data_IF_307652860034
#
_entry.id   IF_307652860034
#
_cell.length_a   1.000
_cell.length_b   1.000
_cell.length_c   1.000
_cell.angle_alpha   90.00
_cell.angle_beta   90.00
_cell.angle_gamma   90.00
#
_symmetry.space_group_name_H-M   'P 1'
#
loop_
_entity.id
_entity.type
_entity.pdbx_description
1 polymer ?
#
# COMPACT_ATOMS: atom_id res chain seq x y z
N UNK A 1 29.08 -26.90 72.75
CA UNK A 1 30.31 -27.44 73.44
C UNK A 1 31.18 -25.54 72.45
N UNK A 2 31.12 -25.61 73.66
CA UNK A 2 32.31 -24.08 73.59
C UNK A 2 32.69 -23.28 72.55
N UNK A 3 31.82 -21.98 72.51
CA UNK A 3 32.46 -21.07 73.48
C UNK A 3 33.59 -19.95 73.23
N UNK A 4 33.19 -18.30 72.85
CA UNK A 4 34.36 -17.40 72.99
C UNK A 4 35.16 -17.25 72.21
N UNK A 5 35.62 -15.78 72.08
CA UNK A 5 35.85 -14.42 73.10
C UNK A 5 36.12 -13.54 72.30
N UNK A 6 35.79 -12.18 72.90
CA UNK A 6 35.88 -11.17 72.51
C UNK A 6 37.52 -10.36 72.37
N UNK A 7 38.17 -9.39 71.59
CA UNK A 7 38.18 -8.09 72.36
C UNK A 7 38.77 -6.82 71.39
N UNK A 8 37.90 -5.95 71.55
CA UNK A 8 38.02 -4.63 71.33
C UNK A 8 39.69 -4.21 70.91
N UNK A 9 39.61 -2.95 70.26
CA UNK A 9 40.10 -1.52 70.45
C UNK A 9 40.27 -0.89 69.41
N UNK A 10 39.52 -0.01 68.89
CA UNK A 10 39.98 1.56 69.24
C UNK A 10 41.24 2.36 68.16
N UNK A 11 40.42 3.91 67.39
CA UNK A 11 40.75 4.54 67.19
C UNK A 11 42.45 4.47 66.69
N UNK A 12 42.29 5.21 65.09
CA UNK A 12 42.91 6.40 64.97
C UNK A 12 42.39 7.08 63.51
N UNK A 13 41.58 8.55 63.86
CA UNK A 13 41.70 9.42 62.53
C UNK A 13 42.62 9.98 62.40
N UNK A 14 42.63 9.93 61.33
CA UNK A 14 43.75 10.26 59.82
C UNK A 14 42.91 10.48 58.85
N UNK A 15 42.59 12.27 58.75
CA UNK A 15 42.36 12.81 57.26
C UNK A 15 42.83 12.64 56.27
N UNK A 16 42.86 12.00 55.33
CA UNK A 16 43.15 12.20 53.81
C UNK A 16 42.68 12.44 53.52
N UNK A 17 43.35 13.69 52.63
CA UNK A 17 42.66 14.27 51.53
C UNK A 17 42.12 14.09 50.08
N UNK A 18 40.65 14.61 50.23
CA UNK A 18 40.16 13.94 48.81
C UNK A 18 41.12 14.76 47.60
N UNK A 19 41.25 14.26 46.81
CA UNK A 19 41.82 14.64 45.64
C UNK A 19 40.62 13.56 44.36
N UNK A 20 40.09 15.26 44.23
CA UNK A 20 38.96 15.05 42.71
C UNK A 20 39.82 14.64 41.84
N UNK A 21 39.31 13.01 41.28
CA UNK A 21 39.90 12.86 39.68
C UNK A 21 39.39 13.73 38.51
N UNK A 22 39.66 14.64 37.95
CA UNK A 22 39.21 14.87 36.60
C UNK A 22 38.59 14.25 35.65
N UNK A 23 37.38 13.68 35.55
CA UNK A 23 36.78 13.28 34.31
C UNK A 23 36.88 13.80 32.89
N UNK A 24 37.88 13.37 32.72
CA UNK A 24 37.99 13.62 30.98
C UNK A 24 36.91 13.02 30.65
N UNK A 25 35.82 14.14 29.95
CA UNK A 25 34.58 13.11 29.38
C UNK A 25 35.00 13.47 27.90
N UNK A 26 35.51 12.06 27.58
CA UNK A 26 35.94 12.01 25.64
C UNK A 26 34.61 11.60 25.44
N UNK A 27 34.01 12.76 24.81
CA UNK A 27 32.81 13.20 23.62
C UNK A 27 33.56 11.83 22.69
N UNK A 28 32.73 10.71 22.55
CA UNK A 28 32.96 9.67 22.04
C UNK A 28 31.92 9.66 20.57
N UNK A 29 32.61 10.78 19.39
CA UNK A 29 31.57 10.97 18.20
C UNK A 29 31.58 9.90 17.88
N UNK A 30 30.03 9.30 17.54
CA UNK A 30 29.68 8.46 17.30
C UNK A 30 29.04 8.85 15.67
N UNK A 31 30.49 8.69 14.69
CA UNK A 31 30.28 8.10 13.39
C UNK A 31 29.02 7.56 12.93
N UNK A 32 27.92 7.73 12.96
CA UNK A 32 26.91 7.24 12.30
C UNK A 32 27.11 6.67 10.68
N UNK A 33 26.92 6.06 10.06
CA UNK A 33 27.61 6.40 8.70
C UNK A 33 26.19 6.61 8.25
N UNK A 34 26.57 7.56 7.40
CA UNK A 34 25.21 8.13 6.29
C UNK A 34 24.62 7.38 5.97
N UNK A 35 23.51 6.90 6.42
CA UNK A 35 22.18 5.90 5.89
C UNK A 35 21.69 7.12 4.75
N UNK A 36 21.23 6.25 3.67
CA UNK A 36 20.20 7.34 2.89
C UNK A 36 18.79 7.56 3.70
N UNK A 37 18.71 8.54 3.72
CA UNK A 37 18.06 9.63 4.62
C UNK A 37 16.03 9.23 4.05
N UNK A 38 15.21 8.34 4.28
CA UNK A 38 14.25 7.90 3.83
C UNK A 38 13.59 9.46 4.34
N UNK A 39 12.86 9.74 3.06
CA UNK A 39 12.07 10.49 3.71
C UNK A 39 11.13 10.19 4.04
N UNK A 40 10.47 11.00 5.33
CA UNK A 40 8.96 10.58 5.72
C UNK A 40 8.00 10.75 4.67
N UNK A 41 7.41 9.56 4.13
CA UNK A 41 6.25 9.67 3.51
C UNK A 41 5.05 10.57 3.86
N UNK A 42 4.43 10.38 5.01
CA UNK A 42 3.43 11.68 5.74
C UNK A 42 3.92 12.84 5.30
N UNK A 43 5.40 13.33 5.23
CA UNK A 43 5.42 14.70 4.67
C UNK A 43 5.35 15.29 3.58
N UNK A 44 5.28 14.39 2.93
CA UNK A 44 5.09 14.84 1.15
C UNK A 44 3.86 14.32 1.10
N UNK A 45 2.99 13.29 1.75
CA UNK A 45 1.43 13.31 1.16
C UNK A 45 1.10 14.34 1.67
N UNK A 46 1.16 14.86 3.13
CA UNK A 46 0.56 16.14 3.87
C UNK A 46 1.13 17.41 3.20
N UNK A 47 2.18 17.68 2.68
CA UNK A 47 2.26 18.56 1.38
C UNK A 47 1.84 19.08 0.95
N UNK A 48 1.31 17.34 -0.27
CA UNK A 48 0.97 17.28 -1.15
C UNK A 48 -0.71 17.36 -1.19
N UNK A 49 -1.37 16.87 0.35
CA UNK A 49 -2.82 16.65 0.06
C UNK A 49 -3.57 18.59 0.77
N UNK A 50 -2.48 19.18 1.88
CA UNK A 50 -3.17 20.24 2.08
C UNK A 50 -3.09 21.29 1.35
N UNK A 51 -2.43 20.62 0.07
CA UNK A 51 -2.61 22.68 -1.07
C UNK A 51 -3.97 22.22 -1.86
N UNK A 52 -4.78 21.57 -1.16
CA UNK A 52 -6.28 21.78 -2.18
C UNK A 52 -7.85 21.34 -0.85
N UNK A 53 -8.46 21.83 -0.69
CA UNK A 53 -10.00 22.25 -0.84
C UNK A 53 -10.23 21.00 -1.50
N UNK A 54 -11.15 19.44 -0.70
CA UNK A 54 -11.53 18.60 -1.68
C UNK A 54 -10.46 17.39 -1.94
N UNK A 55 -9.25 17.20 -0.99
CA UNK A 55 -8.51 16.22 -1.17
C UNK A 55 -9.17 14.81 -1.14
N UNK A 56 -8.51 13.84 -2.09
CA UNK A 56 -9.10 12.67 -2.16
C UNK A 56 -8.33 11.94 -1.25
N UNK A 57 -9.59 11.00 -0.83
CA UNK A 57 -8.96 9.60 0.32
C UNK A 57 -7.78 8.69 -0.14
N UNK A 58 -6.97 8.83 0.62
CA UNK A 58 -5.88 8.36 0.18
C UNK A 58 -5.81 6.77 0.68
N UNK A 59 -6.06 5.77 -0.28
CA UNK A 59 -5.56 4.33 -0.38
C UNK A 59 -4.78 3.34 -0.71
N UNK A 60 -4.56 2.30 -0.07
CA UNK A 60 -2.84 1.59 -0.46
C UNK A 60 -3.17 0.74 -0.69
N UNK A 61 -2.84 -0.09 -1.89
CA UNK A 61 -2.82 -1.82 -2.34
C UNK A 61 -2.27 -2.34 -1.65
N UNK A 62 -2.30 -3.15 -1.12
CA UNK A 62 -2.02 -4.37 0.00
C UNK A 62 -1.45 -5.44 -0.33
N UNK A 63 -0.25 -5.98 -0.51
CA UNK A 63 0.11 -6.97 -0.99
C UNK A 63 -0.37 -8.44 0.08
N UNK A 64 -0.71 -8.91 0.67
CA UNK A 64 -1.58 -10.05 1.60
C UNK A 64 -0.83 -11.61 1.79
N UNK A 65 0.29 -11.60 0.72
CA UNK A 65 1.11 -13.28 0.39
C UNK A 65 2.52 -13.19 1.36
N UNK A 66 2.95 -12.45 1.84
CA UNK A 66 4.25 -12.51 2.35
C UNK A 66 4.14 -13.71 3.77
N UNK A 67 4.90 -14.46 3.72
CA UNK A 67 4.73 -15.72 4.53
C UNK A 67 4.01 -16.97 3.82
N UNK A 68 3.73 -16.76 2.80
CA UNK A 68 3.51 -18.13 1.51
C UNK A 68 5.25 -18.09 0.49
N UNK A 69 4.96 -19.78 1.02
CA UNK A 69 6.19 -20.17 0.41
C UNK A 69 6.64 -19.85 -1.04
N UNK A 70 5.96 -19.12 -1.63
CA UNK A 70 5.89 -18.94 -3.56
C UNK A 70 6.52 -17.26 -3.29
N UNK A 71 6.50 -16.54 -2.11
CA UNK A 71 7.01 -15.39 -1.93
C UNK A 71 8.16 -14.87 -1.36
N UNK A 72 8.68 -13.98 -1.71
CA UNK A 72 10.11 -13.40 -1.01
C UNK A 72 9.94 -13.02 0.51
N UNK A 73 10.87 -13.67 1.20
CA UNK A 73 11.11 -13.51 2.64
C UNK A 73 11.18 -12.03 2.96
N UNK A 74 10.28 -11.17 3.65
CA UNK A 74 10.52 -9.79 4.00
C UNK A 74 10.77 -9.60 5.53
N UNK A 75 10.38 -10.58 6.56
CA UNK A 75 10.73 -10.62 7.95
C UNK A 75 9.31 -10.62 8.77
N UNK A 76 8.46 -10.88 7.81
CA UNK A 76 7.51 -11.36 8.83
C UNK A 76 6.50 -11.96 7.55
N UNK A 77 4.64 -12.20 8.52
CA UNK A 77 3.74 -12.83 7.86
C UNK A 77 2.99 -11.78 7.72
N UNK A 78 1.94 -12.08 6.63
CA UNK A 78 0.69 -10.95 6.50
C UNK A 78 -0.36 -11.81 7.35
N UNK A 79 -0.18 -12.71 7.62
CA UNK A 79 -1.29 -13.30 8.81
C UNK A 79 -1.03 -13.40 10.03
N UNK A 80 -0.01 -12.29 11.00
CA UNK A 80 0.74 -11.89 11.85
C UNK A 80 -0.42 -10.75 12.23
N UNK A 81 -1.24 -11.12 13.43
CA UNK A 81 -2.16 -9.70 13.92
C UNK A 81 -0.90 -8.66 14.38
N UNK A 82 -0.42 -9.37 15.29
CA UNK A 82 1.00 -7.90 15.34
C UNK A 82 1.67 -7.18 14.05
N UNK A 83 1.67 -8.10 13.41
CA UNK A 83 2.50 -7.45 12.35
C UNK A 83 1.38 -6.13 11.28
N UNK A 84 -0.11 -7.07 11.26
CA UNK A 84 -1.06 -6.29 10.81
C UNK A 84 -1.45 -4.52 11.36
N UNK A 85 -1.41 -4.92 12.91
CA UNK A 85 -1.78 -4.00 13.75
C UNK A 85 -0.42 -2.48 13.51
N UNK A 86 0.53 -3.05 13.68
CA UNK A 86 1.97 -1.95 13.11
C UNK A 86 1.46 -1.91 11.65
N UNK A 87 1.46 -2.42 10.55
CA UNK A 87 1.04 -1.47 9.32
C UNK A 87 0.31 -0.95 9.49
N UNK A 88 -1.10 -1.28 10.15
CA UNK A 88 -2.42 -0.01 10.14
C UNK A 88 -1.65 0.81 11.10
N UNK A 89 -1.60 1.23 11.88
CA UNK A 89 -0.95 2.06 12.84
C UNK A 89 -0.05 3.07 11.79
N UNK A 90 1.61 2.15 11.35
CA UNK A 90 2.10 3.37 10.53
C UNK A 90 1.14 3.79 9.11
N UNK A 91 0.07 2.86 8.45
CA UNK A 91 -0.75 3.61 7.20
C UNK A 91 -1.49 4.89 7.96
N UNK A 92 -2.07 4.53 8.98
CA UNK A 92 -2.95 6.04 9.75
C UNK A 92 -2.13 7.21 10.05
N UNK A 93 -0.46 7.17 10.28
CA UNK A 93 -0.06 7.91 10.79
C UNK A 93 0.55 8.59 9.32
N UNK A 94 0.34 7.84 8.60
CA UNK A 94 1.30 8.53 6.74
C UNK A 94 -0.40 9.42 6.08
N UNK A 95 -1.54 9.44 6.95
CA UNK A 95 -2.89 9.59 6.29
C UNK A 95 -3.30 8.54 5.60
N UNK A 96 -2.86 7.71 5.01
CA UNK A 96 -3.59 6.58 4.50
C UNK A 96 -4.87 6.35 5.31
N UNK A 97 -5.94 6.02 4.19
CA UNK A 97 -7.31 6.09 4.84
C UNK A 97 -7.73 4.25 4.71
N UNK A 98 -7.39 3.85 3.79
CA UNK A 98 -7.77 2.24 3.66
C UNK A 98 -6.18 1.26 3.05
N UNK A 99 -6.95 -0.18 3.32
CA UNK A 99 -5.84 -0.42 2.42
C UNK A 99 -6.58 -1.17 1.26
N UNK A 100 -6.38 -1.68 0.12
CA UNK A 100 -7.04 -2.08 -0.99
C UNK A 100 -6.13 -3.34 -1.30
N UNK A 101 -6.93 -4.17 -0.80
CA UNK A 101 -5.98 -5.64 -0.65
C UNK A 101 -6.52 -6.53 -1.46
N UNK A 102 -5.17 -7.10 -2.03
CA UNK A 102 -4.98 -8.35 -3.32
C UNK A 102 -6.04 -9.29 -2.97
N UNK A 103 -6.48 -9.76 -3.65
CA UNK A 103 -7.75 -10.85 -3.75
C UNK A 103 -7.97 -12.05 -4.68
N UNK A 104 -7.80 -13.30 -4.13
CA UNK A 104 -8.11 -14.34 -5.40
C UNK A 104 -8.65 -15.07 -5.03
N UNK A 105 -9.94 -14.71 -4.36
CA UNK A 105 -11.49 -15.69 -4.09
C UNK A 105 -10.51 -16.90 -3.48
N UNK A 106 -11.07 -18.27 -3.19
CA UNK A 106 -10.72 -19.15 -2.60
C UNK A 106 -9.87 -19.91 -3.79
N UNK A 107 -9.58 -19.16 -5.11
CA UNK A 107 -8.47 -19.84 -5.35
C UNK A 107 -6.75 -19.61 -4.67
N UNK A 108 -6.61 -18.57 -4.10
CA UNK A 108 -5.28 -18.98 -3.03
C UNK A 108 -5.98 -18.51 -1.40
N UNK A 109 -6.30 -19.88 -0.62
CA UNK A 109 -6.42 -20.01 0.90
C UNK A 109 -5.34 -19.03 1.60
N UNK A 110 -4.74 -18.88 1.04
CA UNK A 110 -3.47 -18.25 1.97
C UNK A 110 -3.91 -16.84 1.97
N UNK A 111 -4.32 -16.18 0.97
CA UNK A 111 -4.56 -14.86 1.00
C UNK A 111 -5.73 -14.68 1.39
N UNK A 112 -7.01 -15.21 1.33
CA UNK A 112 -8.08 -15.15 1.90
C UNK A 112 -7.70 -15.31 3.27
N UNK A 113 -7.17 -16.32 4.23
CA UNK A 113 -7.41 -15.94 5.10
C UNK A 113 -6.55 -14.48 5.92
N UNK A 114 -5.28 -14.41 5.07
CA UNK A 114 -5.01 -12.74 5.44
C UNK A 114 -5.68 -12.07 5.59
N UNK A 115 -6.68 -11.63 4.45
CA UNK A 115 -7.41 -10.75 4.15
C UNK A 115 -8.62 -10.68 5.30
N UNK A 116 -8.95 -12.17 5.67
CA UNK A 116 -10.01 -12.29 6.47
C UNK A 116 -9.62 -11.81 8.08
N UNK A 117 -8.35 -12.10 8.67
CA UNK A 117 -7.81 -11.60 9.54
C UNK A 117 -7.49 -9.81 9.94
N UNK A 118 -7.26 -9.36 7.89
CA UNK A 118 -7.41 -7.92 8.38
C UNK A 118 -8.01 -7.20 8.38
N UNK A 119 -9.33 -7.65 7.57
CA UNK A 119 -10.38 -7.10 8.05
C UNK A 119 -10.77 -6.83 9.62
N UNK A 120 -10.89 -8.29 10.17
CA UNK A 120 -11.51 -8.04 12.06
C UNK A 120 -10.55 -7.15 12.62
N UNK A 121 -8.90 -6.96 11.92
CA UNK A 121 -8.06 -6.07 13.17
C UNK A 121 -8.63 -4.40 12.39
N UNK A 122 -8.46 -4.39 11.28
CA UNK A 122 -9.25 -3.53 11.03
C UNK A 122 -10.42 -2.35 11.45
N UNK A 123 -11.30 -3.62 11.62
CA UNK A 123 -12.88 -3.30 12.86
C UNK A 123 -12.42 -2.30 13.77
N UNK A 124 -11.32 -3.46 14.87
CA UNK A 124 -10.95 -3.07 15.90
C UNK A 124 -9.72 -1.62 15.89
N UNK A 125 -9.10 -1.49 15.01
CA UNK A 125 -8.43 -0.24 14.76
C UNK A 125 -8.87 0.91 13.91
N UNK A 126 -10.58 1.03 14.30
CA UNK A 126 -10.90 1.85 12.80
C UNK A 126 -10.60 2.19 11.71
N UNK A 127 -9.94 1.37 10.81
CA UNK A 127 -9.50 1.40 9.35
C UNK A 127 -10.17 0.86 8.87
N UNK A 128 -10.00 1.22 7.34
CA UNK A 128 -11.05 0.58 6.51
C UNK A 128 -10.07 -0.34 5.61
N UNK A 129 -10.81 -1.04 4.91
CA UNK A 129 -10.13 -2.16 3.83
C UNK A 129 -11.30 -2.58 2.78
N UNK A 130 -10.96 -2.68 1.82
CA UNK A 130 -11.41 -3.28 0.44
C UNK A 130 -11.16 -4.17 -0.21
N UNK A 131 -11.17 -5.18 -0.95
CA UNK A 131 -11.20 -6.02 -1.87
C UNK A 131 -10.66 -5.52 -3.20
N UNK A 132 -9.03 -6.21 -3.90
CA UNK A 132 -8.95 -5.82 -5.32
C UNK A 132 -9.05 -7.25 -5.55
N UNK A 133 -9.96 -7.44 -6.34
CA UNK A 133 -10.18 -8.53 -7.20
C UNK A 133 -9.52 -8.91 -8.56
N UNK A 134 -8.50 -10.13 -7.93
CA UNK A 134 -7.20 -10.20 -8.94
C UNK A 134 -7.87 -11.85 -10.09
N UNK A 135 -8.13 -11.29 -11.35
CA UNK A 135 -9.21 -11.72 -12.39
C UNK A 135 -7.83 -13.25 -12.63
N UNK A 136 -8.41 -14.56 -13.06
CA UNK A 136 -7.75 -15.39 -12.97
C UNK A 136 -7.14 -15.32 -14.37
N UNK A 137 -5.73 -15.46 -14.18
CA UNK A 137 -4.82 -15.48 -15.22
C UNK A 137 -4.53 -16.24 -16.40
N UNK A 138 -5.07 -17.53 -16.21
CA UNK A 138 -5.23 -18.77 -16.95
C UNK A 138 -6.50 -18.46 -17.84
N UNK A 139 -6.32 -18.51 -19.11
CA UNK A 139 -7.94 -18.83 -20.03
C UNK A 139 -8.05 -20.32 -19.73
N UNK A 140 -9.00 -20.47 -18.81
CA UNK A 140 -8.96 -21.92 -18.22
C UNK A 140 -10.29 -22.14 -18.62
N UNK A 141 -11.18 -21.37 -19.31
CA UNK A 141 -12.89 -21.24 -19.49
C UNK A 141 -13.20 -21.08 -18.02
N UNK A 142 -13.13 -21.07 -17.01
CA UNK A 142 -14.15 -21.02 -15.69
C UNK A 142 -13.82 -19.51 -15.43
N UNK A 143 -13.48 -18.52 -15.59
CA UNK A 143 -12.99 -17.07 -15.11
C UNK A 143 -14.19 -16.14 -14.38
N UNK A 144 -15.48 -16.69 -15.46
CA UNK A 144 -17.08 -16.52 -14.93
C UNK A 144 -17.19 -17.06 -13.81
N UNK A 145 -17.10 -18.24 -13.60
CA UNK A 145 -17.38 -19.22 -12.64
C UNK A 145 -16.41 -18.78 -11.31
N UNK A 146 -15.62 -18.46 -11.22
CA UNK A 146 -14.35 -18.00 -10.65
C UNK A 146 -14.63 -16.73 -9.91
N UNK A 147 -15.42 -15.70 -10.97
CA UNK A 147 -15.64 -14.39 -10.30
C UNK A 147 -16.68 -14.59 -9.76
N UNK A 148 -17.72 -15.52 -10.32
CA UNK A 148 -19.38 -15.53 -9.47
C UNK A 148 -18.91 -16.17 -8.06
N UNK A 149 -18.24 -16.82 -7.68
CA UNK A 149 -18.09 -17.88 -6.39
C UNK A 149 -17.27 -16.64 -5.55
N UNK A 150 -16.18 -16.26 -6.24
CA UNK A 150 -15.45 -15.06 -5.28
C UNK A 150 -16.33 -14.08 -4.77
N UNK A 151 -17.16 -13.36 -5.81
CA UNK A 151 -18.68 -12.35 -5.56
C UNK A 151 -19.38 -13.01 -4.43
N UNK A 152 -19.57 -14.02 -4.42
CA UNK A 152 -20.28 -14.67 -3.29
C UNK A 152 -20.50 -14.87 -2.26
N UNK A 153 -18.87 -15.45 -1.93
CA UNK A 153 -17.74 -15.66 -0.68
C UNK A 153 -17.55 -14.16 -0.51
N UNK A 154 -17.37 -12.95 -1.26
CA UNK A 154 -17.15 -11.41 -0.93
C UNK A 154 -18.07 -11.10 0.04
N UNK A 155 -19.67 -11.23 -0.78
CA UNK A 155 -21.02 -10.94 -0.24
C UNK A 155 -21.04 -11.49 1.30
N UNK A 156 -20.64 -12.57 1.19
CA UNK A 156 -21.06 -13.67 2.75
C UNK A 156 -20.61 -13.82 4.04
N UNK A 157 -19.08 -13.33 3.22
CA UNK A 157 -17.88 -13.10 4.61
C UNK A 157 -17.67 -11.74 4.90
N UNK A 158 -17.67 -11.03 4.00
CA UNK A 158 -16.54 -9.65 3.93
C UNK A 158 -17.67 -8.09 3.39
N UNK A 159 -18.17 -8.20 3.21
CA UNK A 159 -19.73 -6.98 2.77
C UNK A 159 -20.60 -6.93 3.39
N UNK A 160 -21.38 -8.14 3.07
CA UNK A 160 -22.48 -8.38 3.58
C UNK A 160 -22.70 -7.96 5.03
N UNK A 161 -24.41 -7.87 5.51
CA UNK A 161 -24.74 -7.48 6.83
C UNK A 161 -24.91 -8.16 7.77
N UNK A 162 -24.04 -9.36 7.62
CA UNK A 162 -24.09 -10.48 8.75
C UNK A 162 -22.45 -11.02 8.87
N UNK A 163 -21.84 -10.47 7.92
CA UNK A 163 -19.99 -10.50 7.26
C UNK A 163 -19.31 -9.93 8.85
N UNK A 164 -18.47 -10.70 9.86
CA UNK A 164 -17.81 -10.39 10.62
C UNK A 164 -16.75 -9.45 10.15
N UNK A 165 -17.00 -8.17 10.72
CA UNK A 165 -15.68 -6.70 10.40
C UNK A 165 -16.49 -6.33 9.44
N UNK A 166 -17.31 -6.10 8.68
CA UNK A 166 -18.15 -5.52 7.96
C UNK A 166 -18.09 -4.09 8.05
N UNK A 167 -18.25 -4.02 9.39
CA UNK A 167 -17.37 -2.08 9.89
C UNK A 167 -16.29 -1.69 9.13
N UNK A 168 -15.61 -2.51 9.19
CA UNK A 168 -14.49 -2.07 8.40
C UNK A 168 -13.99 -1.86 6.82
N UNK A 169 -15.46 -2.36 6.05
CA UNK A 169 -15.34 -2.55 4.78
C UNK A 169 -15.40 -0.70 3.95
N UNK A 170 -14.49 -0.63 3.27
CA UNK A 170 -14.28 0.75 2.39
C UNK A 170 -15.48 1.28 1.85
N UNK A 171 -16.29 2.18 2.44
CA UNK A 171 -17.80 2.68 1.46
C UNK A 171 -17.38 3.69 0.55
N UNK A 172 -18.11 4.15 -0.48
CA UNK A 172 -18.25 5.36 -0.98
C UNK A 172 -19.43 5.30 -1.49
N UNK A 173 -20.11 6.89 -0.66
CA UNK A 173 -21.28 7.10 -0.85
C UNK A 173 -22.56 6.17 -0.31
N UNK A 174 -21.86 5.28 0.83
CA UNK A 174 -22.90 4.22 1.36
C UNK A 174 -22.63 3.03 0.68
N UNK A 175 -22.05 3.15 -0.28
CA UNK A 175 -22.26 1.50 -1.25
C UNK A 175 -20.49 0.75 -0.69
N UNK A 176 -20.34 -0.19 -0.80
CA UNK A 176 -18.65 -0.81 -0.76
C UNK A 176 -18.33 -0.58 -2.09
N UNK A 177 -16.86 -0.23 -2.30
CA UNK A 177 -15.87 -0.21 -3.01
C UNK A 177 -15.49 -1.71 -3.44
N UNK A 178 -15.45 -2.35 -4.82
CA UNK A 178 -14.37 -3.34 -5.30
C UNK A 178 -13.67 -2.85 -6.18
N UNK A 179 -12.17 -3.46 -5.74
CA UNK A 179 -11.74 -2.88 -7.27
C UNK A 179 -11.22 -4.01 -7.75
N UNK A 180 -11.08 -4.17 -9.46
CA UNK A 180 -10.78 -5.05 -10.15
C UNK A 180 -10.01 -5.10 -10.78
N UNK A 181 -8.56 -5.77 -10.58
CA UNK A 181 -7.64 -6.40 -11.33
C UNK A 181 -7.65 -7.53 -12.66
N UNK A 182 -8.07 -6.58 -13.58
CA UNK A 182 -7.82 -7.68 -14.57
C UNK A 182 -6.80 -8.56 -15.28
N UNK A 183 -6.76 -9.60 -16.01
CA UNK A 183 -5.89 -10.35 -15.95
C UNK A 183 -5.89 -10.78 -17.99
N UNK A 184 -6.91 -11.62 -17.69
CA UNK A 184 -6.82 -11.48 -19.73
C UNK A 184 -7.92 -11.33 -20.42
N UNK A 185 -9.21 -10.33 -19.30
CA UNK A 185 -9.85 -9.90 -19.58
C UNK A 185 -11.05 -10.84 -20.42
N UNK A 186 -10.95 -12.39 -20.01
CA UNK A 186 -11.87 -13.56 -20.38
C UNK A 186 -13.46 -13.77 -19.36
N UNK A 187 -13.57 -13.24 -18.22
CA UNK A 187 -14.67 -13.07 -17.23
C UNK A 187 -16.10 -12.11 -17.99
N UNK A 188 -16.98 -12.93 -18.06
CA UNK A 188 -17.94 -12.12 -17.88
C UNK A 188 -19.00 -11.57 -17.36
N UNK A 189 -18.66 -10.27 -17.62
CA UNK A 189 -18.56 -9.19 -16.15
C UNK A 189 -20.17 -8.77 -16.07
N UNK A 190 -20.91 -8.97 -17.23
CA UNK A 190 -22.64 -8.50 -17.15
C UNK A 190 -23.20 -9.94 -16.13
N UNK A 191 -22.96 -10.84 -15.90
CA UNK A 191 -23.11 -12.08 -15.09
C UNK A 191 -22.71 -11.71 -13.82
N UNK A 192 -21.70 -10.89 -13.62
CA UNK A 192 -20.96 -10.93 -12.49
C UNK A 192 -21.98 -9.16 -11.63
N UNK A 193 -21.80 -8.88 -12.67
CA UNK A 193 -22.90 -7.87 -12.58
C UNK A 193 -24.03 -8.13 -12.13
N UNK A 194 -25.12 -8.72 -13.02
CA UNK A 194 -26.11 -8.98 -12.25
C UNK A 194 -26.42 -9.71 -10.63
N UNK A 195 -25.21 -10.43 -11.05
CA UNK A 195 -25.29 -10.83 -9.35
C UNK A 195 -24.89 -9.63 -7.96
N UNK A 196 -24.03 -8.79 -8.40
CA UNK A 196 -23.79 -7.92 -7.46
C UNK A 196 -24.87 -6.93 -7.04
N UNK A 197 -26.11 -6.56 -8.12
CA UNK A 197 -26.86 -5.39 -8.06
C UNK A 197 -28.38 -6.78 -7.79
N UNK A 198 -27.95 -7.57 -7.15
CA UNK A 198 -29.14 -8.29 -6.37
C UNK A 198 -28.62 -8.38 -4.86
N UNK A 199 -27.34 -7.15 -4.66
CA UNK A 199 -27.08 -7.54 -3.26
C UNK A 199 -27.92 -6.52 -2.52
N UNK A 200 -27.93 -6.53 -0.68
CA UNK A 200 -28.59 -5.58 -0.30
C UNK A 200 -28.34 -3.53 -0.80
N UNK A 201 -26.87 -3.80 -1.08
CA UNK A 201 -26.16 -2.70 -1.18
C UNK A 201 -25.17 -2.99 -2.36
N UNK A 202 -25.39 -2.63 -3.65
CA UNK A 202 -24.80 -2.55 -4.91
C UNK A 202 -23.40 -2.65 -4.90
N UNK A 203 -22.19 -2.75 -5.05
CA UNK A 203 -21.03 -2.65 -4.92
C UNK A 203 -20.93 -1.82 -5.98
N UNK A 204 -19.83 -0.03 -5.82
CA UNK A 204 -18.95 0.40 -7.08
C UNK A 204 -17.68 -0.48 -7.54
N UNK A 205 -17.77 -1.15 -8.53
CA UNK A 205 -17.26 -1.79 -9.33
C UNK A 205 -16.27 -0.65 -10.17
N UNK A 206 -14.83 -0.66 -9.66
CA UNK A 206 -13.99 -0.60 -10.41
C UNK A 206 -13.10 -0.68 -10.65
N UNK A 207 -12.73 -0.70 -12.35
CA UNK A 207 -11.68 -1.47 -13.02
C UNK A 207 -10.31 -1.23 -13.32
N UNK A 208 -9.34 -1.57 -13.47
CA UNK A 208 -8.03 -1.60 -14.27
C UNK A 208 -8.08 -0.76 -15.07
N UNK A 209 -7.47 0.38 -15.54
CA UNK A 209 -7.54 0.95 -16.66
C UNK A 209 -8.93 1.18 -17.57
N UNK A 210 -8.96 0.76 -18.88
CA UNK A 210 -10.71 1.32 -19.14
C UNK A 210 -11.12 -0.52 -19.90
N UNK A 211 -12.16 -1.03 -19.11
CA UNK A 211 -12.34 -1.88 -19.55
C UNK A 211 -12.77 -2.29 -20.82
N UNK A 212 -12.85 -3.39 -21.66
CA UNK A 212 -13.62 -3.94 -22.76
C UNK A 212 -14.90 -3.44 -23.11
N UNK A 213 -14.70 -2.94 -24.58
CA UNK A 213 -16.03 -1.89 -24.91
C UNK A 213 -17.62 -2.16 -24.56
N UNK A 214 -17.78 -3.90 -24.89
CA UNK A 214 -18.77 -4.27 -24.26
C UNK A 214 -19.39 -4.47 -22.80
N UNK A 215 -18.17 -4.34 -21.72
CA UNK A 215 -18.68 -4.37 -20.40
C UNK A 215 -18.41 -2.84 -19.58
N UNK A 216 -18.13 -1.98 -20.41
CA UNK A 216 -17.89 -0.75 -19.84
C UNK A 216 -19.39 -0.21 -18.90
N UNK A 217 -20.10 -0.28 -19.62
CA UNK A 217 -21.39 -0.41 -18.49
C UNK A 217 -21.58 -1.05 -17.20
N UNK A 218 -20.99 -1.79 -17.05
CA UNK A 218 -20.74 -3.10 -15.71
C UNK A 218 -19.58 -2.34 -14.66
N UNK A 219 -18.97 -1.50 -15.16
CA UNK A 219 -18.15 -0.88 -14.12
C UNK A 219 -18.87 0.49 -13.99
N UNK A 220 -18.27 0.82 -12.57
CA UNK A 220 -18.84 2.39 -12.06
C UNK A 220 -17.91 3.09 -12.32
N UNK A 221 -16.16 2.65 -12.42
CA UNK A 221 -15.51 3.67 -12.00
C UNK A 221 -13.90 3.22 -13.03
N UNK A 222 -12.82 3.65 -13.05
CA UNK A 222 -11.71 2.81 -13.52
C UNK A 222 -10.40 3.87 -12.36
N UNK A 223 -9.52 3.00 -12.48
CA UNK A 223 -8.13 3.45 -11.57
C UNK A 223 -7.13 2.83 -12.53
N UNK A 224 -5.74 4.28 -12.49
CA UNK A 224 -4.53 3.92 -13.23
C UNK A 224 -3.76 2.81 -12.35
N UNK A 225 -2.73 2.22 -12.94
CA UNK A 225 -1.75 0.79 -12.41
C UNK A 225 -0.33 1.45 -12.69
N UNK A 226 0.25 0.92 -11.87
CA UNK A 226 1.60 0.85 -13.09
C UNK A 226 2.05 0.23 -13.77
N UNK A 227 2.07 0.86 -15.07
CA UNK A 227 1.83 0.03 -16.08
C UNK A 227 3.61 -0.33 -16.90
N UNK A 228 4.29 -1.03 -16.72
CA UNK A 228 5.13 -1.54 -16.77
C UNK A 228 5.38 -2.04 -18.57
N UNK A 229 6.19 -1.54 -19.45
CA UNK A 229 6.41 -1.67 -20.72
C UNK A 229 6.16 -1.01 -21.60
N UNK A 230 5.13 -0.04 -22.32
CA UNK A 230 4.68 0.75 -23.55
C UNK A 230 4.90 2.25 -22.69
N UNK A 231 6.13 2.75 -23.52
CA UNK A 231 6.35 4.29 -23.22
C UNK A 231 7.33 4.23 -22.01
N UNK A 232 7.92 3.25 -21.30
CA UNK A 232 9.05 3.44 -20.29
C UNK A 232 9.95 3.28 -20.69
N UNK A 233 10.83 4.50 -20.51
CA UNK A 233 12.56 4.29 -21.23
C UNK A 233 13.05 2.99 -20.72
N UNK A 234 14.23 2.38 -21.56
CA UNK A 234 14.87 1.07 -21.20
C UNK A 234 15.83 1.45 -19.77
N UNK A 235 16.21 3.02 -19.53
CA UNK A 235 17.29 3.24 -18.49
C UNK A 235 16.02 3.98 -17.33
N UNK A 236 14.61 3.14 -17.18
CA UNK A 236 14.10 3.63 -16.31
C UNK A 236 13.61 4.75 -15.99
N UNK A 237 13.97 6.01 -16.76
CA UNK A 237 13.87 7.34 -16.78
C UNK A 237 12.17 7.99 -16.73
N UNK A 238 11.33 6.98 -17.77
CA UNK A 238 10.34 7.06 -17.82
C UNK A 238 9.36 7.19 -16.50
N UNK A 239 8.68 7.91 -15.77
CA UNK A 239 7.91 7.76 -14.78
C UNK A 239 6.41 7.59 -14.73
N UNK A 240 6.12 7.37 -15.90
CA UNK A 240 4.52 7.23 -16.24
C UNK A 240 4.03 8.37 -16.36
N UNK A 241 4.56 9.16 -16.64
CA UNK A 241 3.89 10.75 -16.64
C UNK A 241 2.16 10.74 -17.80
N UNK A 242 2.88 10.00 -19.33
CA UNK A 242 2.44 10.32 -20.51
C UNK A 242 0.90 9.51 -19.95
N UNK A 243 1.18 8.34 -19.32
CA UNK A 243 0.16 7.82 -19.15
C UNK A 243 -0.67 8.15 -18.40
N UNK A 244 -0.48 8.62 -17.15
CA UNK A 244 -1.24 9.38 -16.38
C UNK A 244 -2.04 10.25 -16.77
N UNK A 245 -1.23 11.48 -17.57
CA UNK A 245 -1.80 12.95 -18.04
C UNK A 245 -3.43 12.05 -19.24
N UNK A 246 -3.03 10.95 -20.00
CA UNK A 246 -3.80 10.05 -20.95
C UNK A 246 -5.48 9.38 -19.83
N UNK A 247 -4.69 8.53 -18.78
CA UNK A 247 -5.64 8.42 -17.77
C UNK A 247 -6.76 9.59 -17.41
N UNK A 248 -5.80 11.00 -16.50
CA UNK A 248 -7.12 11.45 -16.00
C UNK A 248 -8.01 11.94 -17.19
N UNK A 249 -6.88 12.79 -18.32
CA UNK A 249 -7.24 13.01 -19.13
C UNK A 249 -9.13 12.66 -20.20
N UNK A 250 -8.80 11.38 -20.22
CA UNK A 250 -10.13 9.99 -20.57
C UNK A 250 -10.79 10.36 -19.64
N UNK A 251 -10.86 9.92 -18.38
CA UNK A 251 -11.61 10.25 -17.24
C UNK A 251 -12.04 11.45 -17.21
N UNK A 252 -11.99 12.29 -17.67
CA UNK A 252 -13.15 13.57 -17.39
C UNK A 252 -13.44 13.92 -18.48
N UNK A 253 -12.67 13.96 -19.82
CA UNK A 253 -13.94 13.74 -20.96
C UNK A 253 -14.38 12.66 -21.65
N UNK A 254 -14.00 11.08 -21.58
CA UNK A 254 -14.61 10.66 -21.99
C UNK A 254 -15.72 9.69 -21.42
N UNK A 255 -15.58 9.59 -19.59
CA UNK A 255 -16.44 9.04 -18.83
C UNK A 255 -16.51 10.11 -17.55
N UNK A 256 -17.32 11.33 -18.04
CA UNK A 256 -17.13 12.38 -16.77
C UNK A 256 -18.09 11.79 -15.55
N UNK A 257 -19.30 10.92 -15.72
CA UNK A 257 -20.07 10.57 -15.11
C UNK A 257 -19.89 9.15 -13.89
N UNK A 258 -17.90 8.40 -14.66
CA UNK A 258 -17.45 7.73 -13.94
C UNK A 258 -16.71 7.92 -12.92
N UNK A 259 -16.67 7.01 -11.72
CA UNK A 259 -15.67 7.44 -10.34
C UNK A 259 -14.22 7.09 -11.21
N UNK A 260 -13.58 8.11 -10.60
CA UNK A 260 -11.86 8.14 -11.04
C UNK A 260 -11.28 8.03 -9.72
N UNK A 261 -10.25 7.04 -10.06
CA UNK A 261 -9.66 6.44 -8.80
C UNK A 261 -8.00 6.89 -9.24
N UNK A 262 -7.13 8.39 -9.10
CA UNK A 262 -5.79 8.48 -9.10
C UNK A 262 -4.82 7.49 -8.37
N UNK A 263 -3.69 7.40 -9.23
CA UNK A 263 -2.37 6.32 -8.41
C UNK A 263 -1.46 6.96 -8.61
N UNK A 264 -0.63 6.79 -7.46
CA UNK A 264 0.76 6.76 -7.17
C UNK A 264 2.04 5.68 -6.95
N UNK A 265 2.71 6.07 -7.76
CA UNK A 265 3.68 4.69 -7.35
C UNK A 265 5.42 5.22 -6.86
N UNK A 266 6.01 4.87 -6.16
CA UNK A 266 7.34 5.12 -5.49
C UNK A 266 8.74 5.20 -6.70
N UNK A 267 8.32 4.32 -7.92
CA UNK A 267 8.94 3.70 -8.78
C UNK A 267 8.95 1.97 -8.86
N UNK A 268 9.73 1.40 -9.65
CA UNK A 268 9.17 -0.37 -10.24
C UNK A 268 10.51 -0.63 -10.19
N UNK A 269 10.49 -2.09 -9.76
CA UNK A 269 11.74 -2.68 -10.22
C UNK A 269 11.28 -3.91 -9.91
N UNK A 270 10.59 -5.04 -11.14
CA UNK A 270 10.18 -6.51 -10.93
C UNK A 270 11.29 -7.63 -10.68
N UNK A 271 12.69 -7.43 -10.32
CA UNK A 271 13.58 -7.93 -10.64
C UNK A 271 13.86 -8.93 -9.42
N UNK A 272 12.41 -8.62 -8.63
CA UNK A 272 12.80 -9.83 -7.27
C UNK A 272 11.48 -11.11 -7.28
N UNK A 273 10.44 -10.19 -8.71
CA UNK A 273 9.58 -11.09 -8.94
C UNK A 273 9.58 -12.58 -9.34
N UNK A 274 9.44 -13.20 -9.17
CA UNK A 274 9.27 -14.60 -9.99
C UNK A 274 8.77 -14.49 -11.31
N UNK A 275 7.53 -13.70 -11.64
CA UNK A 275 7.04 -13.43 -13.02
C UNK A 275 7.91 -11.73 -13.68
N UNK A 276 8.74 -11.63 -13.10
CA UNK A 276 9.76 -10.61 -13.83
C UNK A 276 9.75 -10.79 -14.66
N UNK A 277 9.68 -9.38 -15.72
CA UNK A 277 10.41 -9.09 -17.25
C UNK A 277 11.49 -8.37 -16.91
N UNK A 278 12.05 -8.27 -16.27
CA UNK A 278 13.42 -6.89 -16.08
C UNK A 278 13.20 -5.74 -16.11
N UNK A 279 11.74 -5.02 -15.99
CA UNK A 279 11.15 -3.97 -15.77
C UNK A 279 11.78 -3.18 -14.85
N UNK A 280 11.95 -1.81 -15.25
CA UNK A 280 12.19 -0.46 -14.16
C UNK A 280 11.70 0.62 -14.32
N UNK A 281 11.56 1.52 -13.22
CA UNK A 281 11.12 2.96 -13.47
C UNK A 281 12.07 3.64 -12.46
N UNK A 282 13.10 4.14 -12.74
CA UNK A 282 13.47 5.27 -11.75
C UNK A 282 12.81 5.98 -10.58
N UNK A 283 13.15 6.05 -9.28
CA UNK A 283 12.21 6.45 -8.24
C UNK A 283 12.74 8.24 -8.34
N UNK A 284 13.61 8.36 -8.79
CA UNK A 284 14.17 9.97 -9.20
C UNK A 284 14.34 10.49 -7.50
N UNK A 285 15.03 9.24 -6.54
CA UNK A 285 14.93 10.08 -5.48
C UNK A 285 13.74 10.47 -4.66
N UNK A 286 13.14 9.85 -4.84
CA UNK A 286 11.44 9.71 -4.35
C UNK A 286 10.31 10.88 -4.71
N UNK A 287 11.28 11.55 -5.99
CA UNK A 287 10.58 12.25 -7.04
C UNK A 287 9.76 12.06 -7.95
N UNK A 288 9.54 10.79 -8.11
CA UNK A 288 8.28 9.94 -8.69
C UNK A 288 7.20 9.79 -8.16
N UNK A 289 7.49 9.52 -6.73
CA UNK A 289 6.21 9.59 -5.88
C UNK A 289 5.64 10.46 -5.80
N UNK A 290 6.26 11.66 -5.92
CA UNK A 290 5.69 13.43 -5.69
C UNK A 290 5.15 13.62 -6.59
N UNK A 291 5.93 13.12 -7.82
CA UNK A 291 4.96 13.86 -8.87
C UNK A 291 4.03 12.94 -9.94
N UNK A 292 3.57 11.84 -9.22
CA UNK A 292 2.95 11.05 -9.39
C UNK A 292 1.45 11.20 -8.77
N UNK A 293 1.74 11.02 -7.00
CA UNK A 293 0.72 12.03 -6.15
C UNK A 293 -0.04 13.30 -6.72
N UNK A 294 0.80 14.52 -6.77
CA UNK A 294 0.45 15.27 -7.25
C UNK A 294 -0.66 15.75 -9.17
N UNK A 295 0.20 14.67 -9.67
CA UNK A 295 -0.52 14.73 -10.95
C UNK A 295 -1.94 14.85 -11.37
N UNK A 296 -2.82 14.29 -9.99
CA UNK A 296 -4.11 14.94 -10.75
C UNK A 296 -4.95 16.06 -10.61
N UNK A 297 -3.84 16.65 -9.48
CA UNK A 297 -4.54 18.06 -9.57
C UNK A 297 -4.59 18.99 -10.77
N UNK A 298 -4.09 18.62 -11.62
CA UNK A 298 -3.60 19.53 -13.10
C UNK A 298 -5.75 18.96 -13.68
N UNK A 299 -6.21 18.43 -13.41
CA UNK A 299 -7.60 17.28 -13.75
C UNK A 299 -8.53 17.53 -12.73
N UNK A 300 -8.60 17.35 -12.08
CA UNK A 300 -9.37 17.41 -10.52
C UNK A 300 -9.23 18.98 -9.68
N UNK A 301 -10.20 19.02 -9.08
CA UNK A 301 -9.92 20.50 -8.21
C UNK A 301 -11.61 20.37 -7.04
N UNK A 302 -11.78 21.53 -6.38
CA UNK A 302 -13.13 21.21 -5.85
C UNK A 302 -14.24 21.27 -6.18
N UNK A 303 -14.40 21.58 -7.75
CA UNK A 303 -15.80 21.12 -8.30
C UNK A 303 -16.27 19.99 -8.66
N UNK A 304 -14.99 19.35 -9.29
CA UNK A 304 -14.87 17.93 -9.51
C UNK A 304 -13.55 17.35 -8.56
N UNK A 305 -14.17 16.76 -7.25
CA UNK A 305 -13.08 16.50 -6.42
C UNK A 305 -12.99 14.68 -7.09
N UNK A 306 -11.59 14.23 -6.88
CA UNK A 306 -11.08 12.72 -6.92
C UNK A 306 -11.76 12.38 -5.80
N UNK A 307 -12.68 11.21 -5.91
CA UNK A 307 -12.97 10.50 -4.63
C UNK A 307 -11.50 9.84 -3.81
N UNK A 308 -10.61 9.22 -4.59
CA UNK A 308 -9.61 8.92 -4.15
C UNK A 308 -8.33 8.66 -4.52
N UNK A 309 -7.54 8.25 -4.21
CA UNK A 309 -6.04 8.24 -4.59
C UNK A 309 -5.42 6.94 -4.16
N UNK A 310 -4.70 5.99 -5.17
CA UNK A 310 -4.66 4.83 -4.38
C UNK A 310 -2.90 4.97 -5.02
N UNK A 311 -2.51 4.32 -3.57
CA UNK A 311 -0.63 4.05 -3.49
C UNK A 311 -0.51 2.66 -4.22
N UNK A 312 0.17 2.75 -5.07
CA UNK A 312 0.47 1.11 -6.05
C UNK A 312 2.32 1.41 -5.46
N UNK A 313 2.43 0.75 -4.09
CA UNK A 313 1.95 0.16 -3.42
C UNK A 313 2.13 0.29 -2.00
N UNK A 314 1.46 -0.12 -0.75
CA UNK A 314 2.00 -0.40 0.43
C UNK A 314 3.40 -1.37 0.80
N UNK A 315 3.27 -2.57 0.10
CA UNK A 315 3.99 -3.45 0.29
C UNK A 315 4.25 -4.56 -0.89
N UNK A 316 4.69 -3.85 -1.59
CA UNK A 316 5.01 -4.95 -2.81
C UNK A 316 6.79 -4.69 -3.28
N UNK A 317 7.19 -5.51 -2.30
CA UNK A 317 8.36 -5.83 -2.28
C UNK A 317 10.05 -6.52 -3.52
N UNK A 318 8.35 -6.90 -4.12
CA UNK A 318 8.89 -7.83 -5.60
C UNK A 318 8.93 -7.19 -6.77
N UNK A 319 8.14 -6.24 -6.84
CA UNK A 319 8.18 -5.66 -7.59
C UNK A 319 8.58 -4.02 -7.16
N UNK A 320 9.03 -3.81 -6.03
CA UNK A 320 9.80 -2.44 -5.64
C UNK A 320 9.27 -1.41 -5.63
N UNK A 321 7.67 -1.30 -5.44
CA UNK A 321 6.04 -0.04 -5.31
C UNK A 321 6.20 0.27 -3.81
N UNK A 322 6.64 -0.85 -2.98
CA UNK A 322 6.39 -0.98 -1.37
C UNK A 322 7.07 0.59 -0.93
N UNK A 323 5.93 1.08 -0.29
CA UNK A 323 5.89 2.28 0.59
C UNK A 323 6.62 2.10 1.83
N UNK A 324 6.11 1.10 2.47
CA UNK A 324 5.91 0.19 4.09
C UNK A 324 6.95 1.22 4.37
N UNK A 325 8.58 1.02 4.43
CA UNK A 325 9.56 0.63 4.57
C UNK A 325 10.17 2.62 4.12
N UNK A 326 9.43 3.27 3.67
CA UNK A 326 9.60 4.75 3.13
C UNK A 326 10.34 5.00 1.60
N UNK A 327 10.24 6.09 1.08
CA UNK A 327 11.02 6.35 -0.04
C UNK A 327 12.17 6.53 0.29
N UNK A 328 12.92 6.12 -1.07
CA UNK A 328 14.39 6.66 -1.41
C UNK A 328 14.73 8.13 -1.47
N UNK A 329 15.20 8.49 -0.75
CA UNK A 329 15.94 9.71 -1.05
C UNK A 329 17.26 9.75 -1.06
N UNK A 330 18.24 10.37 -2.29
CA UNK A 330 19.60 11.04 -2.29
C UNK A 330 19.88 11.90 -1.50
N UNK A 331 21.00 12.36 -1.23
CA UNK A 331 21.41 13.41 -0.48
C UNK A 331 22.08 14.68 -1.55
N UNK A 332 21.81 15.45 -1.27
CA UNK A 332 22.10 17.14 -2.17
C UNK A 332 23.50 16.79 -2.77
N UNK A 333 24.17 15.77 -2.88
CA UNK A 333 25.22 15.68 -3.44
C UNK A 333 25.66 15.07 -4.43
N UNK A 334 24.77 13.50 -4.38
CA UNK A 334 24.49 12.36 -5.96
C UNK A 334 24.34 12.80 -6.97
N UNK A 335 24.35 14.12 -7.81
CA UNK A 335 24.35 14.07 -9.05
C UNK A 335 24.69 12.95 -9.27
N UNK A 336 24.31 11.32 -10.01
CA UNK A 336 24.40 10.29 -10.96
C UNK A 336 25.57 11.23 -11.74
N UNK A 337 27.00 11.23 -12.10
CA UNK A 337 27.51 11.38 -12.93
C UNK A 337 26.90 10.11 -14.02
N UNK A 338 26.73 10.09 -15.04
CA UNK A 338 26.09 9.26 -15.89
C UNK A 338 27.61 8.11 -16.47
N UNK A 339 27.38 6.97 -15.53
CA UNK A 339 28.04 5.75 -16.07
C UNK A 339 28.32 5.65 -17.64
N UNK A 340 28.94 6.01 -18.17
CA UNK A 340 29.27 5.31 -19.67
C UNK A 340 29.06 3.38 -19.80
#
# INVERSE_FOLDING_TARGET
MFARDHRKAVSNFEMKRFQVPLLILIVVASFIPSGCNKANVRQVMQKQISETGGSPKIVADYQPWFGDRNHINVGYNSQDPAVIRKQIAQAKNMGIYAFVVDWYGDRHPFLDRSYAIMQRIAAQENFHVALMYDETQEDNGHATEDALEAFDKAYKHYIGPDAPGREAYLLYQGRPVIFIFPKRGNTNWDQVRQMVNGWESPPWLIYKDEPPPKYNKDFDGQYAWVHPGHGWAPDGSDWGQKYLERFYLKMRTKYPDKIAVGTAWPGFNDTKASWSLNRHMDSRCGKTFEDTLSMFRRYYDESHPLPFLLIATWNDYEEGTAIESGLIRCDKGETKKGGM
#
